data_IF_681788042289
#
_entry.id   IF_681788042289
#
_cell.length_a   1.000
_cell.length_b   1.000
_cell.length_c   1.000
_cell.angle_alpha   90.00
_cell.angle_beta   90.00
_cell.angle_gamma   90.00
#
_symmetry.space_group_name_H-M   'P 1'
#
loop_
_entity.id
_entity.type
_entity.pdbx_description
1 polymer ?
#
# COMPACT_ATOMS: atom_id res chain seq x y z
N UNK A 1 26.63 -19.71 14.60
CA UNK A 1 26.48 -20.18 13.46
C UNK A 1 25.56 -19.67 12.03
N UNK A 2 26.13 -18.73 11.31
CA UNK A 2 25.78 -17.68 10.45
C UNK A 2 25.29 -18.59 9.52
N UNK A 3 24.09 -18.23 9.31
CA UNK A 3 22.85 -18.82 7.98
C UNK A 3 23.02 -18.35 6.62
N UNK A 4 23.93 -19.53 6.47
CA UNK A 4 24.30 -19.35 4.85
C UNK A 4 22.90 -19.51 3.80
N UNK A 5 21.78 -19.90 3.96
CA UNK A 5 20.89 -19.90 3.57
C UNK A 5 19.81 -19.05 2.89
N UNK A 6 20.29 -17.79 3.60
CA UNK A 6 19.45 -16.27 3.35
C UNK A 6 20.14 -15.95 2.33
N UNK A 7 21.31 -15.67 2.20
CA UNK A 7 21.91 -14.64 0.35
C UNK A 7 21.70 -15.56 -0.62
N UNK A 8 21.65 -16.91 -0.85
CA UNK A 8 21.64 -18.02 -1.62
C UNK A 8 20.14 -17.55 -2.73
N UNK A 9 19.18 -17.70 -1.79
CA UNK A 9 17.88 -17.54 -2.25
C UNK A 9 17.68 -16.02 -2.57
N UNK A 10 18.05 -15.19 -1.99
CA UNK A 10 17.93 -13.31 -1.94
C UNK A 10 18.56 -13.19 -3.28
N UNK A 11 19.50 -14.34 -3.81
CA UNK A 11 19.93 -13.83 -5.13
C UNK A 11 19.38 -14.31 -6.31
N UNK A 12 18.98 -15.56 -5.83
CA UNK A 12 18.00 -16.25 -7.20
C UNK A 12 17.04 -15.44 -7.58
N UNK A 13 16.30 -15.37 -6.43
CA UNK A 13 14.86 -14.70 -6.79
C UNK A 13 15.18 -12.93 -7.16
N UNK A 14 16.21 -12.35 -7.37
CA UNK A 14 17.04 -11.34 -7.80
C UNK A 14 16.77 -11.97 -9.61
N UNK A 15 17.87 -12.46 -9.52
CA UNK A 15 17.90 -13.05 -10.71
C UNK A 15 16.22 -13.19 -11.84
N UNK A 16 15.72 -14.09 -10.97
CA UNK A 16 14.45 -14.68 -11.25
C UNK A 16 13.50 -13.01 -12.09
N UNK A 17 13.46 -12.50 -10.98
CA UNK A 17 12.74 -10.74 -11.42
C UNK A 17 13.18 -9.98 -12.25
N UNK A 18 14.87 -10.11 -12.56
CA UNK A 18 15.42 -9.56 -13.84
C UNK A 18 15.08 -10.40 -15.38
N UNK A 19 15.15 -11.72 -15.33
CA UNK A 19 14.63 -12.39 -16.71
C UNK A 19 13.36 -11.99 -16.73
N UNK A 20 12.11 -11.94 -15.38
CA UNK A 20 10.99 -11.44 -16.05
C UNK A 20 10.58 -10.40 -16.53
N UNK A 21 11.05 -9.35 -15.87
CA UNK A 21 11.20 -8.09 -16.56
C UNK A 21 11.72 -7.85 -18.00
N UNK A 22 12.56 -8.61 -18.25
CA UNK A 22 13.24 -9.18 -19.37
C UNK A 22 12.54 -9.38 -20.87
N UNK A 23 11.74 -10.55 -20.00
CA UNK A 23 10.28 -11.27 -20.46
C UNK A 23 9.23 -10.49 -21.19
N UNK A 24 8.81 -9.44 -20.27
CA UNK A 24 8.05 -8.18 -20.37
C UNK A 24 7.19 -8.76 -19.51
N UNK A 25 7.19 -9.55 -18.35
CA UNK A 25 6.03 -10.02 -17.65
C UNK A 25 6.13 -8.74 -16.21
N UNK A 26 5.05 -8.19 -15.96
CA UNK A 26 4.81 -7.49 -15.25
C UNK A 26 4.94 -7.72 -13.64
N UNK A 27 5.30 -7.38 -13.06
CA UNK A 27 5.81 -6.76 -11.81
C UNK A 27 5.57 -5.49 -10.95
N UNK A 28 5.59 -5.87 -9.92
CA UNK A 28 5.10 -4.10 -9.28
C UNK A 28 6.46 -3.48 -9.22
N UNK A 29 5.62 -1.91 -9.74
CA UNK A 29 6.44 -0.84 -9.85
C UNK A 29 6.74 -0.23 -8.68
N UNK A 30 5.33 0.08 -8.24
CA UNK A 30 5.32 1.23 -6.93
C UNK A 30 4.30 0.74 -5.86
N UNK A 31 4.78 0.72 -4.63
CA UNK A 31 3.91 0.80 -3.77
C UNK A 31 3.59 2.50 -3.26
N UNK A 32 2.25 2.34 -3.19
CA UNK A 32 1.63 3.60 -2.27
C UNK A 32 1.17 3.39 -0.72
N UNK A 33 1.35 4.20 -0.07
CA UNK A 33 1.17 3.72 1.35
C UNK A 33 0.45 5.45 1.93
N UNK A 34 -0.21 5.68 2.80
CA UNK A 34 -0.58 6.71 3.42
C UNK A 34 -1.78 6.87 4.64
N UNK A 35 -1.65 8.15 5.42
CA UNK A 35 -3.31 7.59 6.54
C UNK A 35 -4.31 8.15 5.59
N UNK A 36 -6.11 7.77 6.16
CA UNK A 36 -6.94 7.78 5.45
C UNK A 36 -6.82 9.86 5.17
N UNK A 37 -7.18 9.67 3.84
CA UNK A 37 -7.45 11.34 3.25
C UNK A 37 -5.89 11.81 2.78
N UNK A 38 -4.87 10.85 2.85
CA UNK A 38 -4.03 11.73 2.17
C UNK A 38 -3.77 11.70 0.65
N UNK A 39 -4.67 10.99 -0.28
CA UNK A 39 -4.85 11.31 -1.13
C UNK A 39 -3.96 9.71 -2.42
N UNK A 40 -4.04 8.79 -1.40
CA UNK A 40 -3.31 7.46 -2.16
C UNK A 40 -4.05 7.26 -3.57
N UNK A 41 -5.18 7.17 -3.37
CA UNK A 41 -6.11 6.20 -4.51
C UNK A 41 -6.49 7.62 -5.99
N UNK A 42 -6.26 8.79 -5.46
CA UNK A 42 -5.82 9.81 -6.35
C UNK A 42 -4.55 9.79 -7.37
N UNK A 43 -3.33 9.11 -6.74
CA UNK A 43 -2.36 9.21 -6.81
C UNK A 43 -2.08 8.05 -8.03
N UNK A 44 -2.87 6.89 -7.48
CA UNK A 44 -2.87 5.66 -7.64
C UNK A 44 -3.52 5.58 -9.46
N UNK A 45 -5.18 6.51 -9.22
CA UNK A 45 -5.62 6.94 -10.33
C UNK A 45 -4.58 7.31 -11.77
N UNK A 46 -4.31 8.64 -11.15
CA UNK A 46 -2.91 9.24 -12.17
C UNK A 46 -1.93 8.43 -12.57
N UNK A 47 -0.95 7.57 -12.09
CA UNK A 47 -0.26 6.61 -12.60
C UNK A 47 -0.99 5.81 -13.20
N UNK A 48 -2.28 4.77 -12.88
CA UNK A 48 -2.85 4.25 -14.17
C UNK A 48 -2.92 4.77 -15.16
N UNK A 49 -3.41 6.05 -15.45
CA UNK A 49 -3.58 6.86 -16.47
C UNK A 49 -2.40 7.69 -17.06
N UNK A 50 -1.21 7.61 -16.69
CA UNK A 50 0.14 8.12 -16.87
C UNK A 50 0.85 6.93 -17.65
N UNK A 51 1.05 5.65 -17.19
CA UNK A 51 1.73 4.73 -17.78
C UNK A 51 0.83 3.49 -18.25
N UNK A 52 -0.37 3.77 -18.50
CA UNK A 52 -1.06 2.75 -18.70
C UNK A 52 -1.36 1.16 -17.58
N UNK A 53 -0.75 1.37 -16.76
CA UNK A 53 -0.79 -0.17 -15.70
C UNK A 53 -2.43 -0.17 -14.56
N UNK A 54 -1.95 -1.35 -14.68
CA UNK A 54 -2.56 -1.59 -12.91
C UNK A 54 -2.58 -1.70 -12.37
N UNK A 55 -3.47 -1.91 -10.76
CA UNK A 55 -3.37 -1.27 -9.52
C UNK A 55 -4.00 -2.63 -8.95
N UNK A 56 -3.44 -2.98 -7.52
CA UNK A 56 -4.08 -3.56 -6.98
C UNK A 56 -4.33 -2.75 -5.30
N UNK A 57 -5.32 -2.77 -4.92
CA UNK A 57 -5.34 -2.31 -3.09
C UNK A 57 -5.98 -3.42 -2.39
N UNK A 58 -5.69 -3.16 -1.46
CA UNK A 58 -5.93 -4.38 -0.04
C UNK A 58 -7.85 -4.00 0.10
N UNK A 59 -8.45 -3.22 -0.50
CA UNK A 59 -9.80 -3.39 -0.51
C UNK A 59 -10.30 -4.51 -1.33
N UNK A 60 -9.27 -4.54 -2.59
CA UNK A 60 -10.09 -5.47 -3.40
C UNK A 60 -9.65 -7.01 -3.16
N UNK A 61 -8.59 -7.48 -2.59
CA UNK A 61 -7.95 -8.72 -1.38
C UNK A 61 -9.23 -8.58 -0.87
N UNK A 62 -9.76 -8.05 0.17
CA UNK A 62 -10.81 -7.92 1.69
C UNK A 62 -12.04 -8.47 0.41
N UNK A 63 -12.25 -7.30 -0.59
CA UNK A 63 -13.87 -7.71 -1.35
C UNK A 63 -13.75 -9.14 -1.77
N UNK A 64 -12.50 -9.83 -2.66
CA UNK A 64 -12.16 -10.88 -3.08
C UNK A 64 -12.68 -11.91 -2.32
N UNK A 65 -11.72 -12.01 -0.47
CA UNK A 65 -11.83 -12.54 0.33
C UNK A 65 -13.29 -12.90 0.54
N UNK A 66 -13.89 -11.78 0.86
CA UNK A 66 -15.08 -11.82 1.53
C UNK A 66 -16.19 -12.58 0.56
N UNK A 67 -16.00 -12.27 -0.67
CA UNK A 67 -17.03 -13.33 -1.98
C UNK A 67 -16.34 -14.47 -1.87
N UNK A 68 -15.17 -15.16 -2.06
CA UNK A 68 -14.78 -16.40 -1.19
C UNK A 68 -15.42 -16.94 -0.31
N UNK A 69 -15.74 -16.34 0.53
CA UNK A 69 -16.14 -17.17 1.99
C UNK A 69 -17.76 -17.11 1.97
N UNK A 70 -18.28 -16.26 0.72
CA UNK A 70 -19.72 -16.69 0.66
C UNK A 70 -20.46 -15.37 1.79
N UNK A 71 -19.45 -14.32 2.04
CA UNK A 71 -20.02 -13.30 3.07
C UNK A 71 -20.34 -11.54 2.84
N UNK A 72 -21.06 -10.96 3.19
CA UNK A 72 -21.41 -9.84 3.17
C UNK A 72 -20.04 -9.03 3.25
N UNK A 73 -20.06 -7.87 3.14
CA UNK A 73 -18.45 -7.31 3.57
C UNK A 73 -18.25 -6.53 4.72
N UNK A 74 -20.09 -6.44 5.28
CA UNK A 74 -20.27 -6.07 6.49
C UNK A 74 -19.90 -7.27 7.72
N UNK A 75 -20.25 -8.74 7.06
CA UNK A 75 -20.06 -9.58 7.98
C UNK A 75 -18.56 -10.36 8.29
N UNK A 76 -18.32 -9.60 6.96
CA UNK A 76 -16.41 -10.11 6.54
C UNK A 76 -15.42 -9.24 7.95
N UNK A 77 -16.00 -7.65 7.64
CA UNK A 77 -14.98 -6.64 7.97
C UNK A 77 -15.45 -6.63 9.88
N UNK A 78 -16.41 -7.23 10.23
CA UNK A 78 -16.98 -7.43 11.59
C UNK A 78 -16.29 -8.65 12.18
N UNK A 79 -15.90 -10.06 11.35
CA UNK A 79 -14.98 -10.78 11.59
C UNK A 79 -13.10 -10.31 11.27
N UNK A 80 -12.65 -9.31 11.00
CA UNK A 80 -11.55 -8.92 11.05
C UNK A 80 -11.72 -8.26 12.43
N UNK A 81 -12.64 -7.77 12.96
CA UNK A 81 -12.43 -7.10 14.34
C UNK A 81 -12.03 -7.84 14.83
N UNK A 82 -12.60 -9.12 15.14
CA UNK A 82 -12.84 -10.09 16.29
C UNK A 82 -11.77 -10.58 15.73
N UNK A 83 -11.36 -11.31 14.64
CA UNK A 83 -10.43 -12.25 14.45
C UNK A 83 -9.19 -11.67 13.50
N UNK A 84 -8.11 -11.42 14.54
CA UNK A 84 -6.90 -10.57 13.86
C UNK A 84 -5.93 -11.79 13.11
N UNK A 85 -6.26 -13.09 12.90
CA UNK A 85 -5.85 -14.12 12.19
C UNK A 85 -6.35 -14.12 10.61
N UNK A 86 -7.61 -13.60 10.52
CA UNK A 86 -8.08 -13.03 9.08
C UNK A 86 -7.71 -11.72 8.47
N UNK A 87 -7.00 -11.25 9.98
CA UNK A 87 -6.41 -9.81 8.96
C UNK A 87 -5.14 -10.24 8.20
N UNK A 88 -4.23 -11.49 9.07
CA UNK A 88 -3.01 -11.95 8.68
C UNK A 88 -3.03 -12.76 7.42
N UNK A 89 -4.39 -13.59 7.20
CA UNK A 89 -4.27 -14.07 5.79
C UNK A 89 -4.39 -13.04 4.75
N UNK A 90 -5.57 -11.93 5.26
CA UNK A 90 -5.26 -11.11 4.01
C UNK A 90 -4.52 -10.27 3.62
N UNK A 91 -3.42 -9.97 4.70
CA UNK A 91 -2.06 -9.48 4.34
C UNK A 91 -0.99 -10.20 3.55
N UNK A 92 -1.70 -12.03 4.19
CA UNK A 92 -0.81 -12.71 3.24
C UNK A 92 -0.85 -13.09 1.67
N UNK A 93 -2.39 -12.50 1.95
CA UNK A 93 -2.87 -12.85 0.07
C UNK A 93 -2.52 -11.93 -0.61
N UNK A 94 -2.29 -10.82 -0.11
CA UNK A 94 -1.61 -8.93 -0.59
C UNK A 94 -0.30 -9.96 -0.90
N UNK A 95 0.40 -9.84 0.09
CA UNK A 95 1.63 -10.28 -0.30
C UNK A 95 1.96 -11.09 -1.46
N UNK A 96 1.09 -12.46 -1.29
CA UNK A 96 1.36 -13.64 -2.36
C UNK A 96 1.35 -12.93 -3.81
N UNK A 97 0.16 -12.10 -3.78
CA UNK A 97 -0.02 -11.04 -5.09
C UNK A 97 1.18 -10.45 -5.48
N UNK A 98 1.64 -9.29 -4.80
CA UNK A 98 2.35 -8.64 -4.80
C UNK A 98 4.08 -9.65 -5.18
N UNK A 99 3.87 -10.41 -4.92
CA UNK A 99 5.14 -11.57 -5.47
C UNK A 99 4.99 -12.60 -6.53
N UNK A 100 4.06 -12.45 -7.13
CA UNK A 100 3.71 -12.94 -8.33
C UNK A 100 4.26 -12.90 -9.49
N UNK A 101 4.44 -13.52 -10.42
CA UNK A 101 4.92 -13.18 -12.31
C UNK A 101 3.46 -12.70 -12.98
N UNK A 102 3.59 -11.46 -13.61
CA UNK A 102 2.30 -10.75 -13.55
C UNK A 102 1.61 -10.24 -12.61
N UNK A 103 2.17 -9.95 -11.78
CA UNK A 103 1.76 -8.58 -10.29
C UNK A 103 1.07 -7.48 -11.09
N UNK A 104 0.14 -6.96 -10.58
CA UNK A 104 0.06 -5.46 -11.15
C UNK A 104 1.16 -4.65 -10.18
N UNK A 105 1.38 -3.57 -11.52
CA UNK A 105 2.38 -2.41 -11.03
C UNK A 105 2.17 -1.63 -9.60
N UNK A 106 1.04 -0.86 -9.49
CA UNK A 106 0.62 -0.51 -8.55
C UNK A 106 0.30 -1.46 -7.63
N UNK A 107 0.57 -1.13 -6.01
CA UNK A 107 0.24 -1.72 -5.08
C UNK A 107 -0.43 -0.40 -3.73
N UNK A 108 -1.81 -0.73 -3.80
CA UNK A 108 -2.10 0.38 -2.67
C UNK A 108 -2.35 -0.16 -1.16
N UNK A 109 -1.94 -0.03 -0.52
CA UNK A 109 -2.22 -0.31 0.78
C UNK A 109 -1.92 0.32 1.79
N UNK A 110 -1.95 0.41 3.57
CA UNK A 110 -1.39 1.45 4.36
C UNK A 110 -0.40 0.32 5.07
N UNK A 111 -0.15 -1.02 4.77
CA UNK A 111 1.17 -1.24 4.88
C UNK A 111 2.09 -2.21 3.62
N UNK A 112 1.86 -2.05 2.12
CA UNK A 112 2.14 -2.53 1.09
C UNK A 112 3.70 -1.92 0.79
N UNK A 113 4.27 -0.07 0.76
CA UNK A 113 5.48 -0.49 1.66
C UNK A 113 6.41 -1.16 2.08
N UNK A 114 6.15 -1.77 3.74
CA UNK A 114 6.52 -2.57 4.28
C UNK A 114 6.64 -3.90 3.75
N UNK A 115 5.60 -4.48 2.87
CA UNK A 115 5.21 -5.84 2.32
C UNK A 115 6.39 -5.92 1.47
N UNK A 116 6.39 -5.00 0.71
CA UNK A 116 7.56 -4.94 -0.33
C UNK A 116 8.99 -4.74 -0.36
N UNK A 117 9.22 -3.65 0.75
CA UNK A 117 10.37 -3.89 1.93
C UNK A 117 10.92 -5.11 2.29
N UNK A 118 10.02 -5.73 2.99
CA UNK A 118 9.75 -7.60 3.46
C UNK A 118 10.30 -8.56 2.57
N UNK A 119 9.73 -8.25 1.39
CA UNK A 119 9.79 -9.19 0.30
C UNK A 119 11.17 -8.57 -0.62
N UNK A 120 11.62 -7.63 -0.60
CA UNK A 120 12.92 -7.13 -1.16
C UNK A 120 12.55 -7.05 -2.66
N UNK A 121 11.31 -6.71 -2.81
CA UNK A 121 10.36 -6.17 -4.34
C UNK A 121 11.64 -4.84 -4.51
N UNK A 122 11.92 -4.94 -5.78
CA UNK A 122 12.43 -3.78 -6.77
C UNK A 122 11.86 -2.83 -7.11
N UNK A 123 11.15 -1.84 -6.27
CA UNK A 123 10.36 -0.67 -6.39
C UNK A 123 10.44 0.56 -5.47
N UNK A 124 10.04 0.84 -5.92
CA UNK A 124 9.77 2.70 -5.17
C UNK A 124 8.46 2.34 -4.74
N UNK A 125 8.37 2.65 -3.02
CA UNK A 125 7.99 2.43 -2.03
C UNK A 125 7.80 3.86 -1.78
N UNK A 126 6.38 4.56 -1.93
CA UNK A 126 5.91 5.97 -1.61
C UNK A 126 5.23 5.92 -0.69
N UNK A 127 5.34 7.11 0.67
CA UNK A 127 4.46 7.03 1.92
C UNK A 127 4.32 8.34 1.62
N UNK A 128 3.08 8.92 1.51
CA UNK A 128 2.45 10.12 1.30
C UNK A 128 1.85 10.38 2.39
N UNK A 129 2.61 11.80 2.93
CA UNK A 129 2.71 12.18 4.60
C UNK A 129 2.00 13.75 3.98
N UNK A 130 0.57 13.80 5.12
CA UNK A 130 -0.47 15.10 4.96
C UNK A 130 -0.87 14.86 6.56
N UNK A 131 -0.69 16.34 6.49
CA UNK A 131 -1.09 16.88 7.81
C UNK A 131 -2.69 16.79 8.41
N UNK A 132 -3.04 15.99 9.08
CA UNK A 132 -4.32 15.93 9.75
C UNK A 132 -5.76 16.78 9.12
N UNK A 133 -5.14 17.97 9.75
CA UNK A 133 -6.46 19.04 9.24
C UNK A 133 -6.78 18.92 7.71
N UNK A 134 -5.48 18.82 6.57
CA UNK A 134 -5.48 18.60 5.53
C UNK A 134 -6.32 17.47 4.83
N UNK A 135 -5.74 16.29 5.90
CA UNK A 135 -6.68 15.00 5.09
C UNK A 135 -8.25 15.54 5.40
N UNK A 136 -8.24 15.81 6.66
CA UNK A 136 -10.24 15.91 6.90
C UNK A 136 -10.75 16.72 6.33
N UNK A 137 -10.05 18.08 5.37
CA UNK A 137 -10.72 19.11 4.19
C UNK A 137 -10.80 18.15 3.14
N UNK A 138 -10.05 17.27 2.86
CA UNK A 138 -9.84 16.29 1.66
C UNK A 138 -10.76 14.96 1.66
N UNK A 139 -11.43 14.64 2.57
CA UNK A 139 -12.96 13.95 3.42
C UNK A 139 -13.49 14.64 2.86
N UNK A 140 -13.49 16.30 3.31
CA UNK A 140 -15.38 16.66 3.20
C UNK A 140 -15.44 16.98 2.10
N UNK A 141 -14.57 17.71 1.48
CA UNK A 141 -14.66 17.93 -0.33
C UNK A 141 -14.96 16.87 -1.05
N UNK A 142 -14.54 15.28 -0.87
CA UNK A 142 -15.03 14.49 -1.35
C UNK A 142 -16.67 13.45 -0.96
N UNK A 143 -16.69 13.67 0.20
CA UNK A 143 -17.84 12.85 0.92
C UNK A 143 -18.78 14.15 1.63
N UNK A 144 -18.71 15.04 2.31
CA UNK A 144 -19.54 16.42 2.61
C UNK A 144 -18.89 16.17 3.89
N UNK A 145 -19.78 16.58 5.35
CA UNK A 145 -19.64 17.03 6.34
C UNK A 145 -18.84 17.97 6.48
N UNK A 146 -18.36 17.98 8.09
CA UNK A 146 -17.77 18.82 8.82
C UNK A 146 -16.34 18.36 9.01
N UNK A 147 -15.38 19.52 8.95
CA UNK A 147 -13.67 19.13 9.16
C UNK A 147 -13.90 18.39 10.77
N UNK A 148 -14.76 18.84 11.65
CA UNK A 148 -14.45 18.34 12.80
C UNK A 148 -14.73 16.91 12.92
N UNK A 149 -15.98 16.50 12.40
CA UNK A 149 -16.62 15.35 12.25
C UNK A 149 -15.45 14.48 11.50
N UNK A 150 -14.57 15.02 10.19
CA UNK A 150 -13.69 14.06 9.66
C UNK A 150 -12.17 13.98 10.33
N UNK A 151 -12.03 15.09 10.94
CA UNK A 151 -10.67 14.73 12.03
C UNK A 151 -10.32 13.79 12.63
N UNK A 152 -12.14 13.63 13.30
CA UNK A 152 -12.67 12.60 14.61
C UNK A 152 -12.28 11.16 13.97
N UNK A 153 -12.60 11.13 12.54
CA UNK A 153 -13.07 9.89 12.01
C UNK A 153 -11.37 9.13 11.11
N UNK A 154 -10.69 10.15 10.91
CA UNK A 154 -9.39 9.95 10.67
C UNK A 154 -8.82 9.12 11.95
N UNK A 155 -8.86 10.30 12.70
CA UNK A 155 -8.05 9.94 14.17
C UNK A 155 -8.06 9.03 14.91
N UNK A 156 -10.13 8.28 14.88
CA UNK A 156 -10.02 6.89 15.26
C UNK A 156 -9.77 6.06 14.54
N UNK A 157 -9.50 5.90 12.91
CA UNK A 157 -9.40 5.00 11.84
C UNK A 157 -7.77 4.97 12.16
N UNK A 158 -7.18 5.99 12.39
CA UNK A 158 -5.66 5.72 12.22
C UNK A 158 -4.84 4.99 13.20
N UNK A 159 -5.71 5.50 14.65
CA UNK A 159 -5.44 4.85 15.77
C UNK A 159 -5.59 3.18 16.10
N UNK A 160 -6.81 3.08 15.20
CA UNK A 160 -7.37 1.50 14.74
C UNK A 160 -6.19 0.96 14.56
N UNK A 161 -5.93 1.43 13.20
CA UNK A 161 -4.97 0.65 12.42
C UNK A 161 -3.69 0.50 13.12
N UNK A 162 -3.04 1.22 13.95
CA UNK A 162 -1.64 1.38 14.55
C UNK A 162 -1.67 0.50 15.65
N UNK A 163 -2.95 -0.02 16.22
CA UNK A 163 -3.16 -0.70 17.15
C UNK A 163 -2.78 -2.19 16.38
N UNK A 164 -3.65 -2.02 15.70
CA UNK A 164 -3.59 -3.44 15.02
C UNK A 164 -2.46 -3.67 14.40
N UNK A 165 -1.50 -2.99 13.84
CA UNK A 165 -0.76 -3.19 12.80
C UNK A 165 0.83 -3.75 14.11
N UNK A 166 0.57 -2.82 14.97
CA UNK A 166 1.35 -3.13 16.49
C UNK A 166 1.29 -4.53 16.23
N UNK A 167 0.52 -4.95 17.39
CA UNK A 167 -0.37 -6.20 17.32
C UNK A 167 0.25 -7.32 16.73
N UNK A 168 -0.44 -6.98 15.43
CA UNK A 168 0.27 -8.21 14.23
C UNK A 168 1.39 -8.35 13.81
N UNK A 169 2.54 -7.27 13.74
CA UNK A 169 3.93 -7.16 13.30
C UNK A 169 4.33 -6.20 14.08
N UNK A 170 4.53 -5.33 15.09
CA UNK A 170 5.33 -4.59 15.70
C UNK A 170 5.81 -3.42 14.64
N UNK A 171 5.03 -3.13 13.41
CA UNK A 171 5.27 -1.83 13.03
C UNK A 171 4.23 -0.82 13.29
N UNK A 172 4.42 0.68 12.61
CA UNK A 172 3.43 1.06 12.47
C UNK A 172 3.54 1.39 10.59
N UNK A 173 2.62 2.11 10.17
CA UNK A 173 2.62 2.32 8.55
C UNK A 173 3.44 3.59 8.55
N UNK A 174 3.72 4.31 8.69
CA UNK A 174 4.31 5.74 9.04
C UNK A 174 5.86 5.50 9.12
N UNK A 175 6.28 4.47 9.62
CA UNK A 175 7.90 4.72 9.77
C UNK A 175 8.95 4.41 8.75
N UNK A 176 9.88 5.08 8.50
CA UNK A 176 11.02 5.53 7.45
C UNK A 176 11.15 4.42 6.47
N UNK A 177 11.32 3.52 8.08
CA UNK A 177 12.22 2.28 7.28
C UNK A 177 11.91 1.80 6.07
N UNK A 178 10.66 1.03 5.28
CA UNK A 178 10.74 0.98 4.58
C UNK A 178 10.68 1.40 2.97
N UNK A 179 10.58 2.54 3.21
CA UNK A 179 10.23 3.59 2.22
C UNK A 179 11.30 4.12 1.94
N UNK A 180 11.08 4.65 -0.07
CA UNK A 180 12.05 4.62 -0.64
C UNK A 180 11.91 6.68 -0.93
N UNK A 181 11.01 6.62 -0.92
CA UNK A 181 10.43 8.47 -0.98
C UNK A 181 9.30 8.55 0.31
N UNK A 182 9.63 9.37 1.41
CA UNK A 182 8.22 9.80 1.98
C UNK A 182 8.03 11.33 1.43
N UNK A 183 6.85 11.67 1.15
CA UNK A 183 6.26 12.91 0.31
C UNK A 183 5.50 13.74 1.14
N UNK A 184 5.56 14.74 1.88
CA UNK A 184 5.12 15.70 2.75
C UNK A 184 4.11 16.59 1.18
N UNK A 185 2.78 15.77 1.42
CA UNK A 185 1.68 16.31 0.34
C UNK A 185 0.72 17.40 0.68
N UNK A 186 0.91 17.98 1.90
CA UNK A 186 0.42 19.17 2.54
C UNK A 186 -0.15 19.75 1.66
N UNK A 187 0.87 20.51 1.27
CA UNK A 187 0.24 21.64 0.17
C UNK A 187 0.47 21.67 -1.21
N UNK A 188 0.61 20.07 -1.92
CA UNK A 188 0.72 19.65 -2.84
C UNK A 188 -0.57 18.97 -3.53
N UNK A 189 -1.10 19.53 -4.82
CA UNK A 189 -2.03 19.34 -5.53
C UNK A 189 -1.58 17.64 -6.22
N UNK A 190 -2.51 17.49 -6.66
CA UNK A 190 -2.70 16.13 -7.53
C UNK A 190 -1.88 15.81 -8.70
N UNK A 191 -1.78 16.77 -9.02
CA UNK A 191 -0.85 16.96 -10.29
C UNK A 191 1.06 17.24 -10.12
N UNK A 192 1.14 17.54 -8.89
CA UNK A 192 2.37 17.74 -7.99
C UNK A 192 3.11 16.43 -7.46
N UNK A 193 1.82 15.76 -6.54
CA UNK A 193 2.31 14.30 -5.95
C UNK A 193 2.63 13.56 -7.66
N UNK A 194 1.55 13.22 -8.72
CA UNK A 194 1.86 12.45 -9.34
C UNK A 194 3.36 12.58 -10.16
N UNK A 195 3.58 13.88 -10.09
CA UNK A 195 4.78 14.48 -10.90
C UNK A 195 6.18 14.18 -9.81
N UNK A 196 5.72 13.65 -8.59
CA UNK A 196 7.05 13.39 -7.78
C UNK A 196 7.01 12.19 -8.03
N UNK A 197 5.94 11.44 -8.02
CA UNK A 197 5.94 10.09 -8.09
C UNK A 197 6.43 9.47 -9.80
N UNK A 198 6.28 9.93 -10.91
CA UNK A 198 6.74 9.94 -12.10
C UNK A 198 8.26 10.14 -11.94
N UNK A 199 8.59 11.06 -11.24
CA UNK A 199 9.90 11.57 -11.09
C UNK A 199 10.54 10.83 -10.66
N UNK A 200 10.33 9.53 -9.38
CA UNK A 200 11.14 8.77 -8.67
C UNK A 200 11.49 7.34 -9.61
N UNK A 201 9.96 7.39 -10.29
CA UNK A 201 9.63 6.12 -11.12
C UNK A 201 10.82 5.83 -12.25
N UNK A 202 11.03 7.01 -12.91
CA UNK A 202 11.92 7.00 -13.83
C UNK A 202 13.30 7.39 -13.57
N UNK A 203 13.56 7.51 -12.52
CA UNK A 203 15.02 7.50 -11.95
C UNK A 203 15.45 5.95 -11.51
N UNK A 204 14.46 5.13 -11.54
CA UNK A 204 14.50 3.47 -11.28
C UNK A 204 14.71 2.25 -12.91
N UNK A 205 14.21 3.27 -13.64
CA UNK A 205 14.26 2.75 -15.24
C UNK A 205 15.34 2.64 -15.94
#
# INVERSE_FOLDING_TARGET
>A
MWNGHDHKTRTEDKALRCLQARMGVSMVKITVSGHPGSGTSTLVSGLMDHFGWSSLNGGDVFRAEAKRRGMTLAEFGALCTTDLEVDRQLDALLQERMSAAGAEEIVESRLSGWWAYRLNLDCVRMWIDVDAEERARRVVAREGGTIEEALKANEKRTAVDAXRFMQLYGILPEEREPYTIVLDATHLGREEVLAAAVEHLEALA
#
